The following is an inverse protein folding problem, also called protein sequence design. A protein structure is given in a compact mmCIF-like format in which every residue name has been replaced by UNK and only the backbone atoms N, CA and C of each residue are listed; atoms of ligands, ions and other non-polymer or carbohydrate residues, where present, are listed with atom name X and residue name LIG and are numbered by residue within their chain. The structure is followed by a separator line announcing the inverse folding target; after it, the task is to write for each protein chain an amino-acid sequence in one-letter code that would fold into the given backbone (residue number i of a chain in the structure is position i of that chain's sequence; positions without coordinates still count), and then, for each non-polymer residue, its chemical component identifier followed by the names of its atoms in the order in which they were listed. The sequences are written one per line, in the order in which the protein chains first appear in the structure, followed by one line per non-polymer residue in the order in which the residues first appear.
data_IF_867179514355
#
_entry.id   IF_867179514355
#
_cell.length_a   1.000
_cell.length_b   1.000
_cell.length_c   1.000
_cell.angle_alpha   90.00
_cell.angle_beta   90.00
_cell.angle_gamma   90.00
#
_symmetry.space_group_name_H-M   'P 1'
#
loop_
_entity.id
_entity.type
_entity.pdbx_description
1 polymer ?
#
# COMPACT_ATOMS: atom_id res chain seq x y z
N UNK A 1 -5.82 9.90 -9.20
CA UNK A 1 -5.74 10.25 -10.60
C UNK A 1 -6.03 8.51 -11.19
N UNK A 2 -5.83 7.47 -10.85
CA UNK A 2 -6.27 6.03 -10.88
C UNK A 2 -7.68 5.47 -10.91
N UNK A 3 -8.65 6.40 -10.05
CA UNK A 3 -9.91 5.87 -9.87
C UNK A 3 -10.87 5.58 -11.40
N UNK A 4 -11.17 6.56 -11.81
CA UNK A 4 -11.78 6.59 -13.30
C UNK A 4 -11.74 5.23 -13.81
N UNK A 5 -10.00 4.30 -13.81
CA UNK A 5 -9.96 3.71 -14.85
C UNK A 5 -10.06 2.18 -14.00
N UNK A 6 -10.49 1.51 -12.68
CA UNK A 6 -10.55 0.85 -12.12
C UNK A 6 -12.01 0.67 -11.67
N UNK A 7 -12.60 -0.36 -11.34
CA UNK A 7 -14.29 -0.53 -11.13
C UNK A 7 -14.12 -0.49 -9.35
N UNK A 8 -12.75 -1.04 -8.64
CA UNK A 8 -12.86 -0.95 -7.38
C UNK A 8 -11.42 -0.52 -7.11
N UNK A 9 -11.24 0.11 -6.09
CA UNK A 9 -10.15 0.84 -5.86
C UNK A 9 -10.01 1.51 -4.41
N UNK A 10 -9.47 0.74 -3.55
CA UNK A 10 -8.77 1.10 -1.67
C UNK A 10 -7.43 1.48 -2.10
N UNK A 11 -7.21 2.31 -1.23
CA UNK A 11 -6.06 3.79 -0.60
C UNK A 11 -5.62 3.00 0.42
N UNK A 12 -4.39 2.42 0.61
CA UNK A 12 -3.48 2.76 2.01
C UNK A 12 -2.60 3.69 1.64
N UNK A 13 -2.28 4.52 2.96
CA UNK A 13 -1.78 5.85 2.68
C UNK A 13 -0.39 5.58 3.40
N UNK A 14 1.15 5.96 3.05
CA UNK A 14 2.06 5.73 3.01
C UNK A 14 2.60 7.18 3.60
N UNK A 15 2.85 8.01 4.85
CA UNK A 15 3.27 8.57 5.21
C UNK A 15 5.29 9.31 4.73
N UNK A 16 5.42 8.46 3.16
CA UNK A 16 7.01 8.45 3.13
C UNK A 16 7.09 9.16 1.23
N UNK A 17 7.78 9.45 1.39
CA UNK A 17 8.60 9.77 0.06
C UNK A 17 8.73 8.69 -0.88
N UNK A 18 7.93 8.47 -2.45
CA UNK A 18 8.19 7.43 -3.56
C UNK A 18 9.44 6.79 -3.07
N UNK A 19 10.32 7.56 -3.02
CA UNK A 19 11.71 6.44 -3.12
C UNK A 19 11.87 5.63 -1.81
N UNK A 20 11.36 6.07 -0.68
CA UNK A 20 11.09 5.60 0.64
C UNK A 20 10.01 4.57 1.09
N UNK A 21 9.27 4.15 0.02
CA UNK A 21 7.86 3.06 0.25
C UNK A 21 8.44 1.82 0.55
N UNK A 22 9.81 1.65 -0.05
CA UNK A 22 10.40 0.16 -0.34
C UNK A 22 11.47 -0.02 0.79
N UNK A 23 11.76 1.06 1.63
CA UNK A 23 12.49 0.85 2.72
C UNK A 23 11.84 -0.06 3.70
N UNK A 24 13.23 -0.86 4.75
CA UNK A 24 12.45 -1.69 5.47
C UNK A 24 11.61 -0.98 6.65
N UNK A 25 11.78 -0.05 7.36
CA UNK A 25 10.92 0.75 8.04
C UNK A 25 9.29 0.98 7.39
N UNK A 26 9.32 1.42 5.96
CA UNK A 26 7.82 1.53 5.27
C UNK A 26 7.34 -0.20 5.30
N UNK A 27 7.97 -1.31 5.08
CA UNK A 27 7.56 -2.41 4.57
C UNK A 27 7.24 -2.61 6.65
N UNK A 28 7.48 -2.32 7.47
CA UNK A 28 6.76 -2.72 9.10
C UNK A 28 5.42 -2.14 8.86
N UNK A 29 5.10 -1.30 7.64
CA UNK A 29 3.34 -0.89 8.34
C UNK A 29 2.63 -1.31 6.50
N UNK A 30 3.47 -1.46 5.61
CA UNK A 30 2.97 -2.51 4.69
C UNK A 30 2.55 -4.07 4.69
N UNK A 31 3.84 -4.51 5.56
CA UNK A 31 3.37 -5.94 5.43
C UNK A 31 2.53 -6.71 5.71
N UNK A 32 2.20 -6.14 6.98
CA UNK A 32 0.60 -6.64 7.76
C UNK A 32 -0.04 -6.65 7.15
N UNK A 33 -0.35 -5.48 6.30
CA UNK A 33 -1.99 -5.05 5.29
C UNK A 33 -1.91 -6.21 3.91
N UNK A 34 -0.70 -6.31 3.57
CA UNK A 34 -0.54 -7.14 2.46
C UNK A 34 -0.89 -8.75 3.10
N UNK A 35 -0.23 -9.07 3.98
CA UNK A 35 -0.28 -10.19 4.61
C UNK A 35 -1.95 -10.61 4.81
N UNK A 36 -2.77 -9.71 5.39
CA UNK A 36 -4.12 -9.63 5.87
C UNK A 36 -4.86 -10.28 4.15
N UNK A 37 -4.56 -8.94 3.55
CA UNK A 37 -5.43 -8.78 2.12
C UNK A 37 -5.16 -10.30 1.55
N UNK A 38 -4.39 -10.67 1.86
CA UNK A 38 -3.52 -11.97 0.60
C UNK A 38 -4.13 -13.29 0.96
N UNK A 39 -4.55 -13.54 2.65
CA UNK A 39 -4.40 -14.62 3.16
C UNK A 39 -5.71 -14.09 4.05
N UNK A 40 -6.84 -13.85 3.47
CA UNK A 40 -8.42 -13.53 3.39
C UNK A 40 -9.20 -14.78 2.77
#
# INVERSE_FOLDING_TARGET
SWSPWIESLAIYRQPCAHVDIISPSAFETIGPIISELINK
#
